data_IF_838482943087
#
_entry.id   IF_838482943087
#
_cell.length_a   1.000
_cell.length_b   1.000
_cell.length_c   1.000
_cell.angle_alpha   90.00
_cell.angle_beta   90.00
_cell.angle_gamma   90.00
#
_symmetry.space_group_name_H-M   'P 1'
#
loop_
_entity.id
_entity.type
_entity.pdbx_description
1 polymer ?
#
# COMPACT_ATOMS: atom_id res chain seq x y z
N UNK A 1 13.85 16.39 -13.39
CA UNK A 1 13.96 15.93 -12.22
C UNK A 1 14.56 14.74 -12.19
N UNK A 2 15.71 14.18 -11.41
CA UNK A 2 16.36 13.28 -11.22
C UNK A 2 15.84 12.98 -9.50
N UNK A 3 14.56 11.43 -9.47
CA UNK A 3 14.04 10.88 -8.47
C UNK A 3 15.09 10.72 -7.62
N UNK A 4 15.28 11.08 -6.41
CA UNK A 4 16.05 10.01 -5.37
C UNK A 4 15.31 8.59 -4.74
N UNK A 5 16.30 8.37 -4.52
CA UNK A 5 15.61 6.48 -3.39
C UNK A 5 14.60 7.07 -2.82
N UNK A 6 14.04 7.94 -1.96
CA UNK A 6 13.48 8.63 -0.80
C UNK A 6 12.10 9.07 -1.55
N UNK A 7 12.23 9.57 -3.12
CA UNK A 7 11.35 9.90 -3.02
C UNK A 7 10.39 8.66 -4.01
N UNK A 8 11.18 7.90 -4.55
CA UNK A 8 10.85 6.75 -5.15
C UNK A 8 10.19 5.98 -4.27
N UNK A 9 10.65 5.47 -2.82
CA UNK A 9 10.45 4.89 -1.35
C UNK A 9 8.80 5.68 -1.40
N UNK A 10 8.69 6.87 -1.49
CA UNK A 10 7.51 7.46 -0.49
C UNK A 10 6.22 7.63 -1.32
N UNK A 11 6.86 7.85 -2.92
CA UNK A 11 6.06 7.37 -3.99
C UNK A 11 4.93 5.85 -3.97
N UNK A 12 5.67 5.49 -3.50
CA UNK A 12 5.71 3.79 -3.13
C UNK A 12 4.60 3.17 -1.96
N UNK A 13 5.18 3.93 -1.29
CA UNK A 13 4.45 3.99 0.41
C UNK A 13 3.20 4.46 -0.19
N UNK A 14 2.64 5.62 -0.83
CA UNK A 14 1.66 6.14 -1.08
C UNK A 14 0.65 5.59 -2.01
N UNK A 15 1.41 4.94 -3.29
CA UNK A 15 0.64 3.75 -4.08
C UNK A 15 0.30 3.04 -3.35
N UNK A 16 0.67 2.36 -2.65
CA UNK A 16 0.29 0.95 -1.33
C UNK A 16 -0.55 1.78 -0.56
N UNK A 17 -0.73 2.29 0.17
CA UNK A 17 -1.51 3.07 0.76
C UNK A 17 -3.02 3.52 -0.21
N UNK A 18 -3.17 3.80 -1.02
CA UNK A 18 -4.57 4.14 -2.47
C UNK A 18 -4.83 3.18 -2.41
N UNK A 19 -3.99 1.98 -2.94
CA UNK A 19 -4.46 0.58 -3.39
C UNK A 19 -5.39 -0.10 -2.10
N UNK A 20 -4.33 -0.09 -1.19
CA UNK A 20 -5.30 -0.91 0.28
C UNK A 20 -6.67 0.06 0.66
N UNK A 21 -6.64 1.17 0.23
CA UNK A 21 -8.21 2.05 0.60
C UNK A 21 -9.04 1.57 -0.52
N UNK A 22 -8.65 1.35 -1.42
CA UNK A 22 -9.55 1.05 -2.80
C UNK A 22 -9.72 -0.17 -2.92
N UNK A 23 -9.24 -1.01 -2.15
CA UNK A 23 -9.53 -2.57 -2.04
C UNK A 23 -10.47 -2.83 -1.35
N UNK A 24 -10.27 -2.29 0.22
CA UNK A 24 -10.92 -1.90 0.85
C UNK A 24 -12.63 -0.99 0.60
N UNK A 25 -12.63 -0.53 -0.34
CA UNK A 25 -14.15 -0.03 -0.63
C UNK A 25 -14.63 -0.46 -1.16
N UNK A 26 -13.83 -1.05 -2.54
CA UNK A 26 -14.49 -2.16 -3.65
C UNK A 26 -14.86 -3.65 -2.75
N UNK A 27 -14.23 -3.82 -1.90
CA UNK A 27 -14.88 -5.02 -1.44
C UNK A 27 -16.15 -4.90 -0.73
N UNK A 28 -16.39 -3.82 -0.19
CA UNK A 28 -18.32 -3.67 0.34
C UNK A 28 -19.05 -3.40 -0.53
N UNK A 29 -18.71 -3.30 -2.03
CA UNK A 29 -19.86 -3.49 -3.19
C UNK A 29 -19.72 -4.89 -3.57
N UNK A 30 -18.93 -5.89 -3.39
CA UNK A 30 -19.37 -7.16 -4.26
C UNK A 30 -19.88 -7.67 -3.31
N UNK A 31 -20.90 -8.46 -4.08
CA UNK A 31 -21.66 -9.88 -3.78
C UNK A 31 -21.33 -10.82 -3.52
N UNK A 32 -20.50 -11.00 -4.90
CA UNK A 32 -19.95 -12.41 -4.84
C UNK A 32 -19.26 -13.22 -3.76
N UNK A 33 -19.07 -14.19 -3.11
CA UNK A 33 -18.06 -14.00 -1.95
C UNK A 33 -16.59 -14.22 -2.64
N UNK A 34 -16.85 -14.98 -3.49
CA UNK A 34 -15.18 -15.65 -3.65
C UNK A 34 -14.31 -14.77 -4.22
N UNK A 35 -14.96 -13.51 -5.13
CA UNK A 35 -14.35 -12.32 -5.69
C UNK A 35 -14.21 -10.98 -4.18
N UNK A 36 -15.17 -10.75 -3.78
CA UNK A 36 -14.85 -10.36 -2.16
C UNK A 36 -13.63 -10.77 -1.48
N UNK A 37 -13.43 -11.99 -1.11
CA UNK A 37 -12.19 -12.64 -0.60
C UNK A 37 -11.21 -12.27 -1.38
N UNK A 38 -11.36 -12.49 -2.82
CA UNK A 38 -9.81 -11.96 -4.19
C UNK A 38 -9.47 -10.57 -3.51
N UNK A 39 -10.37 -9.32 -3.23
CA UNK A 39 -9.97 -7.88 -3.37
C UNK A 39 -10.06 -8.09 -1.89
N UNK A 40 -10.61 -8.33 -0.89
CA UNK A 40 -10.09 -8.27 0.75
C UNK A 40 -8.54 -8.62 0.82
N UNK A 41 -8.05 -9.96 0.44
CA UNK A 41 -6.70 -10.67 0.09
C UNK A 41 -5.72 -9.54 -0.71
N UNK A 42 -6.44 -8.85 -1.85
CA UNK A 42 -5.51 -7.57 -2.60
C UNK A 42 -5.33 -6.32 -1.07
N UNK A 43 -6.73 -6.09 -0.70
CA UNK A 43 -6.34 -4.37 0.40
C UNK A 43 -5.27 -5.39 1.26
N UNK A 44 -5.52 -6.27 2.22
CA UNK A 44 -4.74 -7.10 3.10
C UNK A 44 -2.95 -7.00 2.36
N UNK A 45 -2.69 -7.36 1.19
CA UNK A 45 -1.48 -7.30 0.71
C UNK A 45 -0.91 -6.12 0.67
N UNK A 46 -1.83 -5.03 -0.01
CA UNK A 46 -1.46 -3.55 0.05
C UNK A 46 -1.05 -2.72 1.30
N UNK A 47 -1.86 -3.29 2.17
CA UNK A 47 -1.88 -2.72 3.38
C UNK A 47 -0.42 -3.29 3.89
N UNK A 48 -0.20 -4.62 4.46
CA UNK A 48 1.36 -4.86 4.33
C UNK A 48 2.36 -4.46 2.81
N UNK A 49 2.18 -3.97 2.17
CA UNK A 49 3.58 -3.53 1.83
C UNK A 49 3.99 -2.14 1.89
N UNK A 50 2.40 -1.30 2.16
CA UNK A 50 2.71 0.20 2.61
C UNK A 50 3.27 0.26 3.89
N UNK A 51 3.29 -0.85 5.28
CA UNK A 51 3.57 -1.02 6.04
C UNK A 51 5.01 -0.94 6.05
N UNK A 52 5.67 -2.22 5.06
CA UNK A 52 6.89 -2.49 4.95
C UNK A 52 8.03 -1.24 4.33
N UNK A 53 6.97 0.00 2.99
CA UNK A 53 7.33 0.87 2.47
C UNK A 53 8.00 2.29 3.97
N UNK A 54 6.51 2.22 4.99
CA UNK A 54 6.95 2.95 5.87
C UNK A 54 8.05 3.10 6.71
N UNK A 55 7.97 1.71 7.23
CA UNK A 55 8.91 1.12 8.09
C UNK A 55 10.38 1.42 7.46
N UNK A 56 11.04 1.60 6.03
CA UNK A 56 12.09 1.20 5.66
C UNK A 56 12.09 2.58 5.30
N UNK A 57 11.26 3.95 5.10
CA UNK A 57 11.53 5.27 4.76
C UNK A 57 11.96 5.68 6.45
N UNK A 58 11.54 5.23 6.89
CA UNK A 58 11.67 6.04 8.61
C UNK A 58 13.00 5.29 8.90
N UNK A 59 13.16 4.20 9.03
CA UNK A 59 14.50 3.73 9.03
C UNK A 59 16.05 4.67 8.32
N UNK A 60 15.61 4.68 6.76
CA UNK A 60 16.26 5.68 6.07
C UNK A 60 16.43 7.61 6.95
N UNK A 61 15.15 7.70 6.98
CA UNK A 61 15.21 9.00 7.24
C UNK A 61 15.99 9.31 8.61
N UNK A 62 15.72 8.44 9.76
CA UNK A 62 15.97 8.66 10.63
C UNK A 62 17.72 8.19 11.32
N UNK A 63 18.21 8.74 10.23
CA UNK A 63 20.04 8.44 10.48
C UNK A 63 20.62 9.91 10.49
N UNK A 64 21.07 10.73 11.46
CA UNK A 64 22.01 11.84 11.89
C UNK A 64 22.98 11.51 10.75
#
# INVERSE_FOLDING_TARGET
MKFTDMDMLQDYEKDARMAAMAYAIIETEIIDPDLRKIIAKAAGAAAKSQQKFADLIIKKGDRP
#
